data_IF_309111077739
#
_entry.id   IF_309111077739
#
_cell.length_a   1.000
_cell.length_b   1.000
_cell.length_c   1.000
_cell.angle_alpha   90.00
_cell.angle_beta   90.00
_cell.angle_gamma   90.00
#
_symmetry.space_group_name_H-M   'P 1'
#
loop_
_entity.id
_entity.type
_entity.pdbx_description
1 polymer ?
#
# COMPACT_ATOMS: atom_id res chain seq x y z
N UNK A 1 -27.10 -25.74 7.52
CA UNK A 1 -27.74 -26.38 9.30
C UNK A 1 -27.89 -25.07 10.13
N UNK A 2 -28.91 -25.59 11.28
CA UNK A 2 -29.08 -24.02 11.61
C UNK A 2 -27.74 -24.58 12.69
N UNK A 3 -26.58 -23.62 13.39
CA UNK A 3 -25.75 -23.43 14.27
C UNK A 3 -26.09 -23.87 15.40
N UNK A 4 -25.64 -24.93 16.29
CA UNK A 4 -25.92 -24.95 17.35
C UNK A 4 -25.31 -24.50 18.88
N UNK A 5 -25.51 -23.61 19.79
CA UNK A 5 -24.79 -22.75 20.55
C UNK A 5 -23.41 -23.98 21.45
N UNK A 6 -22.57 -23.69 21.87
CA UNK A 6 -21.11 -23.97 22.00
C UNK A 6 -21.75 -24.59 23.74
N UNK A 7 -22.37 -24.03 24.24
CA UNK A 7 -22.87 -24.70 25.69
C UNK A 7 -23.84 -26.08 25.23
N UNK A 8 -24.26 -26.12 23.77
CA UNK A 8 -25.29 -27.17 23.81
C UNK A 8 -24.21 -28.31 23.34
N UNK A 9 -23.26 -28.44 23.43
CA UNK A 9 -22.43 -29.68 23.10
C UNK A 9 -21.12 -29.50 24.15
N UNK A 10 -21.84 -30.23 24.87
CA UNK A 10 -21.47 -30.60 26.66
C UNK A 10 -19.48 -31.09 26.33
N UNK A 11 -19.46 -31.76 25.34
CA UNK A 11 -18.05 -32.15 25.09
C UNK A 11 -17.03 -31.52 24.74
N UNK A 12 -17.81 -30.93 23.62
CA UNK A 12 -16.92 -29.81 22.75
C UNK A 12 -16.42 -28.36 23.50
N UNK A 13 -17.34 -28.12 24.39
CA UNK A 13 -17.32 -26.79 25.33
C UNK A 13 -16.28 -27.29 26.36
N UNK A 14 -16.67 -28.61 27.35
CA UNK A 14 -15.70 -29.11 28.07
C UNK A 14 -14.17 -29.15 27.58
N UNK A 15 -14.03 -29.67 26.57
CA UNK A 15 -12.88 -29.38 25.71
C UNK A 15 -12.37 -28.38 25.56
N UNK A 16 -12.99 -27.63 24.99
CA UNK A 16 -12.59 -26.35 24.84
C UNK A 16 -12.49 -25.07 25.94
N UNK A 17 -12.73 -25.41 27.18
CA UNK A 17 -12.45 -24.71 28.61
C UNK A 17 -11.60 -24.96 29.17
N UNK A 18 -11.01 -26.26 29.07
CA UNK A 18 -10.25 -26.94 29.72
C UNK A 18 -8.84 -27.61 28.85
N UNK A 19 -7.94 -26.97 28.33
CA UNK A 19 -6.96 -27.31 28.05
C UNK A 19 -6.28 -28.52 27.90
N UNK A 20 -5.79 -28.74 29.41
CA UNK A 20 -5.50 -29.75 30.19
C UNK A 20 -6.24 -31.55 29.98
N UNK A 21 -7.18 -30.83 30.56
CA UNK A 21 -8.25 -31.86 29.84
C UNK A 21 -8.82 -32.70 28.68
N UNK A 22 -8.44 -31.40 27.12
CA UNK A 22 -8.34 -31.86 25.84
C UNK A 22 -6.90 -32.54 25.71
N UNK A 23 -5.90 -32.20 26.46
CA UNK A 23 -4.67 -33.13 25.84
C UNK A 23 -4.63 -34.60 26.31
N UNK A 24 -5.26 -34.30 27.47
CA UNK A 24 -5.41 -35.70 28.13
C UNK A 24 -6.35 -36.70 27.79
N UNK A 25 -7.74 -36.41 27.07
CA UNK A 25 -8.66 -36.79 26.05
C UNK A 25 -7.99 -37.20 24.59
N UNK A 26 -7.47 -36.42 24.17
CA UNK A 26 -6.87 -36.43 22.74
C UNK A 26 -5.76 -36.20 22.04
N UNK A 27 -4.83 -36.45 23.30
CA UNK A 27 -3.45 -36.39 22.87
C UNK A 27 -2.83 -35.15 21.92
N UNK A 28 -1.93 -35.74 21.37
CA UNK A 28 -1.79 -34.52 20.12
C UNK A 28 -2.74 -34.43 18.57
N UNK A 29 -4.31 -34.69 18.88
CA UNK A 29 -5.00 -34.96 18.27
C UNK A 29 -5.90 -33.82 18.13
N UNK A 30 -6.04 -33.00 16.57
CA UNK A 30 -6.79 -31.63 17.21
C UNK A 30 -8.27 -31.57 17.25
N UNK A 31 -8.62 -30.55 18.40
CA UNK A 31 -10.28 -31.19 18.58
C UNK A 31 -10.91 -30.41 17.77
N UNK A 32 -12.07 -30.50 17.24
CA UNK A 32 -12.61 -30.32 15.95
C UNK A 32 -14.06 -29.72 16.47
N UNK A 33 -14.48 -28.60 16.63
CA UNK A 33 -15.95 -27.92 17.09
C UNK A 33 -16.68 -27.58 15.43
N UNK A 34 -17.84 -27.85 15.14
CA UNK A 34 -18.55 -27.68 13.84
C UNK A 34 -20.04 -27.44 14.18
N UNK A 35 -20.15 -26.24 13.50
CA UNK A 35 -21.39 -25.99 13.17
C UNK A 35 -22.01 -25.26 14.17
N UNK A 36 -21.18 -24.50 15.36
CA UNK A 36 -20.92 -24.09 16.81
C UNK A 36 -21.55 -22.71 16.82
N UNK A 37 -22.23 -21.95 17.24
CA UNK A 37 -22.61 -20.51 17.52
C UNK A 37 -22.30 -20.37 18.66
N UNK A 38 -21.09 -19.31 18.79
CA UNK A 38 -20.17 -18.78 20.22
C UNK A 38 -21.09 -17.49 20.94
N UNK A 39 -22.24 -17.17 20.18
CA UNK A 39 -23.24 -16.79 20.76
C UNK A 39 -22.74 -14.96 21.65
N UNK A 40 -23.40 -14.81 22.73
CA UNK A 40 -23.74 -13.37 23.53
C UNK A 40 -22.26 -14.47 24.76
N UNK A 41 -22.04 -15.51 24.38
CA UNK A 41 -21.01 -15.91 25.59
C UNK A 41 -19.41 -16.29 25.27
N UNK A 42 -19.50 -14.86 24.47
CA UNK A 42 -17.66 -14.67 24.20
C UNK A 42 -16.91 -14.02 25.52
N UNK A 43 -17.64 -13.96 27.05
CA UNK A 43 -17.06 -13.63 28.58
C UNK A 43 -16.53 -14.54 28.90
N UNK A 44 -17.30 -16.28 28.56
CA UNK A 44 -16.85 -17.43 29.23
C UNK A 44 -15.40 -17.71 29.01
N UNK A 45 -14.63 -17.25 27.78
CA UNK A 45 -13.53 -17.75 26.81
C UNK A 45 -12.49 -16.35 27.49
N UNK A 46 -12.93 -15.33 28.26
CA UNK A 46 -12.19 -14.59 28.96
C UNK A 46 -10.71 -15.22 29.77
N UNK A 47 -9.48 -14.50 29.51
CA UNK A 47 -8.21 -15.33 28.98
C UNK A 47 -7.98 -16.74 29.20
N UNK A 48 -8.66 -17.47 27.81
CA UNK A 48 -8.48 -18.86 27.81
C UNK A 48 -7.32 -18.90 27.17
N UNK A 49 -7.51 -20.33 26.24
CA UNK A 49 -5.96 -20.45 25.93
C UNK A 49 -6.94 -21.32 25.08
N UNK A 50 -6.86 -21.33 23.42
CA UNK A 50 -6.97 -22.36 22.40
C UNK A 50 -5.62 -22.52 21.86
N UNK A 51 -5.75 -24.01 22.14
CA UNK A 51 -4.67 -24.30 21.41
C UNK A 51 -4.80 -25.88 20.46
N UNK A 52 -4.47 -25.95 19.47
CA UNK A 52 -4.65 -27.34 18.16
C UNK A 52 -6.14 -27.60 18.02
N UNK A 53 -6.81 -26.64 17.84
CA UNK A 53 -8.67 -26.52 17.28
C UNK A 53 -8.37 -26.10 16.19
N UNK A 54 -9.40 -27.09 15.35
CA UNK A 54 -10.34 -26.43 14.07
C UNK A 54 -11.64 -26.14 14.67
N UNK A 55 -12.36 -24.83 14.17
CA UNK A 55 -13.59 -24.80 14.09
C UNK A 55 -13.91 -24.69 12.71
N UNK A 56 -14.76 -25.47 12.52
CA UNK A 56 -15.36 -26.11 11.03
C UNK A 56 -17.23 -24.92 10.67
N UNK A 57 -17.33 -24.20 10.16
CA UNK A 57 -19.13 -23.71 10.01
C UNK A 57 -19.10 -23.06 11.32
N UNK A 58 -18.54 -22.28 11.79
CA UNK A 58 -18.70 -22.00 13.06
C UNK A 58 -18.96 -20.57 13.06
N UNK A 59 -19.86 -19.84 14.08
CA UNK A 59 -20.09 -18.03 14.08
C UNK A 59 -19.60 -17.80 15.55
N UNK A 60 -18.66 -16.99 15.77
CA UNK A 60 -18.60 -16.19 16.75
C UNK A 60 -18.60 -14.59 16.27
N UNK A 61 -20.13 -14.11 17.59
CA UNK A 61 -20.50 -12.80 17.33
C UNK A 61 -20.34 -12.26 18.66
N UNK A 62 -19.47 -11.07 18.95
CA UNK A 62 -20.03 -10.63 20.28
C UNK A 62 -18.34 -10.21 20.68
N UNK A 63 -18.06 -10.51 22.57
CA UNK A 63 -16.53 -9.72 22.84
C UNK A 63 -15.89 -11.32 22.95
N UNK A 64 -14.52 -11.49 22.44
CA UNK A 64 -13.84 -12.44 22.64
C UNK A 64 -12.58 -11.64 23.30
N UNK A 65 -11.92 -12.39 24.56
CA UNK A 65 -10.26 -11.76 24.68
C UNK A 65 -9.90 -13.00 25.43
N UNK A 66 -8.88 -13.95 24.22
CA UNK A 66 -8.65 -14.87 24.49
C UNK A 66 -7.30 -14.50 25.03
N UNK A 67 -6.33 -15.28 26.36
CA UNK A 67 -4.76 -14.80 26.26
C UNK A 67 -4.47 -15.47 25.35
N UNK A 68 -4.06 -16.25 24.72
CA UNK A 68 -3.61 -16.86 23.34
C UNK A 68 -5.06 -18.08 22.41
N UNK A 69 -4.14 -18.06 21.13
CA UNK A 69 -4.77 -18.56 20.18
C UNK A 69 -3.39 -19.48 19.14
N UNK A 70 -3.42 -21.02 19.47
CA UNK A 70 -2.04 -21.50 18.93
C UNK A 70 -2.92 -22.58 18.22
N UNK A 71 -1.79 -22.65 16.86
CA UNK A 71 -2.26 -23.51 15.90
C UNK A 71 -3.43 -24.20 15.40
N UNK A 72 -4.25 -23.10 15.37
CA UNK A 72 -6.15 -23.42 15.33
C UNK A 72 -6.36 -22.75 14.13
N UNK A 73 -7.66 -23.03 13.36
CA UNK A 73 -8.07 -23.50 12.05
C UNK A 73 -9.40 -22.97 12.57
N UNK A 74 -9.70 -21.70 11.74
CA UNK A 74 -11.05 -20.94 11.38
C UNK A 74 -11.56 -21.33 10.23
N UNK A 75 -12.22 -22.42 9.87
CA UNK A 75 -12.56 -22.90 8.37
C UNK A 75 -13.68 -22.55 8.18
N UNK A 76 -14.52 -22.00 7.12
CA UNK A 76 -15.55 -21.89 6.69
C UNK A 76 -16.29 -20.63 8.23
N UNK A 77 -15.90 -20.12 8.72
CA UNK A 77 -16.41 -19.35 9.75
C UNK A 77 -16.72 -17.82 10.03
N UNK A 78 -17.62 -17.24 10.14
CA UNK A 78 -18.14 -16.24 10.58
C UNK A 78 -17.84 -15.36 11.47
N UNK A 79 -17.42 -13.96 11.51
CA UNK A 79 -17.48 -12.95 12.79
C UNK A 79 -18.20 -11.75 12.30
N UNK A 80 -19.73 -12.03 12.54
CA UNK A 80 -20.33 -10.91 12.21
C UNK A 80 -20.53 -9.73 13.62
N UNK A 81 -19.91 -8.85 13.22
CA UNK A 81 -19.82 -7.19 14.42
C UNK A 81 -19.05 -7.80 15.62
N UNK A 82 -18.34 -8.70 16.01
CA UNK A 82 -17.61 -9.36 16.92
C UNK A 82 -16.13 -8.75 17.18
N UNK A 83 -16.16 -8.72 18.39
CA UNK A 83 -14.75 -7.86 18.94
C UNK A 83 -13.76 -9.38 19.33
N UNK A 84 -13.27 -9.65 18.52
CA UNK A 84 -12.44 -10.82 18.62
C UNK A 84 -11.06 -10.28 18.81
N UNK A 85 -10.27 -10.89 20.14
CA UNK A 85 -8.92 -10.66 20.33
C UNK A 85 -8.57 -11.66 21.61
N UNK A 86 -6.65 -11.88 21.40
CA UNK A 86 -6.30 -12.46 21.92
C UNK A 86 -5.02 -11.31 22.24
N UNK A 87 -4.27 -12.06 23.07
CA UNK A 87 -2.99 -11.51 23.30
C UNK A 87 -2.10 -12.26 22.55
N UNK A 88 -2.04 -13.35 22.07
CA UNK A 88 -1.07 -13.67 20.85
C UNK A 88 -1.83 -15.01 20.60
N UNK A 89 -1.63 -14.97 18.93
CA UNK A 89 -1.73 -15.84 18.03
C UNK A 89 -0.64 -16.53 17.46
N UNK A 90 -0.56 -17.43 17.47
CA UNK A 90 0.89 -18.33 17.15
C UNK A 90 0.60 -19.27 15.71
N UNK A 91 0.59 -19.56 14.50
CA UNK A 91 0.12 -20.35 13.70
C UNK A 91 -1.27 -20.53 13.82
N UNK A 92 -1.66 -19.71 12.70
CA UNK A 92 -3.49 -19.39 12.87
C UNK A 92 -3.73 -19.14 11.43
N UNK A 93 -4.70 -20.27 11.24
CA UNK A 93 -4.98 -20.00 9.73
C UNK A 93 -6.90 -19.81 10.03
N UNK A 94 -7.24 -18.42 9.26
CA UNK A 94 -8.78 -17.91 9.14
C UNK A 94 -8.77 -18.55 7.18
N UNK A 95 -9.35 -19.22 6.94
CA UNK A 95 -9.99 -20.14 5.60
C UNK A 95 -11.21 -19.90 5.01
N UNK A 96 -11.63 -19.37 4.17
CA UNK A 96 -12.91 -18.76 3.73
C UNK A 96 -13.60 -18.25 4.59
N UNK A 97 -13.36 -17.69 5.65
CA UNK A 97 -13.65 -17.25 6.63
C UNK A 97 -14.27 -15.70 6.23
N UNK A 98 -15.43 -15.32 7.07
CA UNK A 98 -15.95 -13.61 6.38
C UNK A 98 -15.77 -12.82 7.74
N UNK A 99 -15.98 -11.74 7.61
CA UNK A 99 -16.27 -10.56 8.94
C UNK A 99 -17.51 -9.87 8.13
N UNK A 100 -18.11 -9.89 9.04
CA UNK A 100 -19.27 -8.77 8.94
C UNK A 100 -19.87 -7.77 9.66
N UNK A 101 -19.73 -6.61 8.70
CA UNK A 101 -20.16 -5.38 9.48
C UNK A 101 -19.05 -4.88 10.23
N UNK A 102 -18.91 -4.10 11.20
CA UNK A 102 -17.94 -3.46 12.05
C UNK A 102 -17.27 -4.33 12.81
N UNK A 103 -16.36 -5.07 12.38
CA UNK A 103 -15.59 -6.56 13.09
C UNK A 103 -14.23 -6.00 13.80
N UNK A 104 -13.89 -6.18 14.55
CA UNK A 104 -12.86 -5.73 15.76
C UNK A 104 -11.95 -7.25 15.72
N UNK A 105 -10.95 -7.67 14.80
CA UNK A 105 -10.06 -9.21 14.81
C UNK A 105 -8.61 -8.39 15.12
N UNK A 106 -8.33 -8.37 16.60
CA UNK A 106 -7.15 -7.69 17.09
C UNK A 106 -6.28 -8.84 18.29
N UNK A 107 -5.08 -8.76 17.32
CA UNK A 107 -4.03 -9.70 17.67
C UNK A 107 -3.11 -8.46 18.80
N UNK A 108 -2.07 -8.83 19.90
CA UNK A 108 -1.46 -8.85 20.53
C UNK A 108 0.00 -8.71 19.95
N UNK A 109 1.17 -8.51 20.39
CA UNK A 109 2.52 -8.13 20.01
C UNK A 109 3.18 -8.99 20.07
N UNK A 110 2.64 -10.12 20.58
CA UNK A 110 3.65 -11.20 20.43
C UNK A 110 3.08 -12.61 19.41
N UNK A 111 2.68 -11.83 18.51
CA UNK A 111 1.51 -12.73 17.73
C UNK A 111 2.41 -13.16 16.14
N UNK A 112 2.33 -14.12 15.51
CA UNK A 112 3.18 -14.48 14.32
C UNK A 112 2.38 -15.47 13.80
N UNK A 113 2.81 -15.71 12.44
CA UNK A 113 2.34 -16.16 11.69
C UNK A 113 1.15 -16.45 11.39
N UNK A 114 0.11 -15.19 11.03
CA UNK A 114 -1.11 -15.37 11.11
C UNK A 114 -1.45 -15.48 9.30
N UNK A 115 -2.57 -16.60 9.01
CA UNK A 115 -3.42 -15.86 7.36
C UNK A 115 -4.44 -15.95 7.51
N UNK A 116 -4.71 -15.41 6.50
CA UNK A 116 -5.90 -15.69 5.60
C UNK A 116 -6.02 -15.45 4.68
N UNK A 117 -6.51 -16.63 3.77
CA UNK A 117 -6.95 -17.33 2.88
C UNK A 117 -8.11 -17.84 2.45
N UNK A 118 -8.72 -16.93 1.37
CA UNK A 118 -10.07 -17.13 0.35
C UNK A 118 -10.97 -16.87 1.63
N UNK A 119 -10.19 -15.49 2.28
CA UNK A 119 -11.67 -14.59 3.15
C UNK A 119 -12.65 -13.83 2.79
N UNK A 120 -13.24 -13.00 2.92
CA UNK A 120 -14.39 -12.00 2.21
C UNK A 120 -14.34 -11.47 3.67
N UNK A 121 -13.78 -10.04 3.58
CA UNK A 121 -14.06 -9.01 4.68
C UNK A 121 -14.24 -7.86 4.36
N UNK A 122 -15.88 -7.41 5.12
CA UNK A 122 -16.22 -6.35 5.33
C UNK A 122 -17.39 -5.73 5.60
N UNK A 123 -17.63 -4.60 5.42
CA UNK A 123 -19.24 -4.00 5.76
C UNK A 123 -19.74 -3.54 4.46
N UNK A 124 -21.18 -2.74 4.97
CA UNK A 124 -22.17 -1.84 3.94
C UNK A 124 -21.74 -0.50 3.96
N UNK A 125 -20.70 -0.15 4.96
CA UNK A 125 -21.14 1.39 5.73
C UNK A 125 -19.27 1.62 4.65
N UNK A 126 -19.69 3.24 4.10
CA UNK A 126 -18.60 3.73 2.93
C UNK A 126 -17.82 5.05 4.02
N UNK A 127 -18.57 5.09 5.20
CA UNK A 127 -18.04 5.90 6.55
C UNK A 127 -16.88 5.06 7.05
N UNK A 128 -15.68 6.02 6.75
CA UNK A 128 -14.16 5.20 7.08
C UNK A 128 -14.08 5.05 8.77
N UNK A 129 -15.18 5.99 9.57
CA UNK A 129 -15.44 6.00 11.33
C UNK A 129 -15.96 4.48 11.39
N UNK A 130 -16.32 3.81 10.74
CA UNK A 130 -17.30 2.04 10.70
C UNK A 130 -16.48 1.70 10.17
N UNK A 131 -15.64 1.46 9.77
CA UNK A 131 -14.88 0.33 8.99
C UNK A 131 -14.84 -0.63 10.29
N UNK A 132 -14.50 -2.18 10.50
CA UNK A 132 -14.12 -3.04 10.91
C UNK A 132 -12.46 -2.76 11.07
N UNK A 133 -11.94 -3.61 11.70
CA UNK A 133 -10.23 -3.55 11.76
C UNK A 133 -9.42 -5.06 11.83
N UNK A 134 -8.81 -5.70 11.25
CA UNK A 134 -8.29 -6.70 10.99
C UNK A 134 -6.59 -6.03 11.64
N UNK A 135 -6.30 -6.37 12.23
CA UNK A 135 -5.15 -6.03 12.76
C UNK A 135 -4.40 -6.71 13.53
N UNK A 136 -2.83 -6.86 12.88
CA UNK A 136 -1.75 -7.50 13.68
C UNK A 136 -0.72 -6.98 14.02
N UNK A 137 -0.01 -7.26 14.91
CA UNK A 137 1.48 -6.58 15.81
C UNK A 137 2.25 -6.78 15.07
N UNK A 138 2.52 -8.15 14.11
CA UNK A 138 3.45 -8.89 13.79
C UNK A 138 3.08 -9.12 12.28
N UNK A 139 4.09 -10.79 11.90
CA UNK A 139 3.51 -11.27 10.42
C UNK A 139 2.06 -11.14 10.09
N UNK A 140 1.58 -11.36 9.20
CA UNK A 140 0.17 -11.63 8.69
C UNK A 140 0.30 -11.71 7.50
N UNK A 141 -0.71 -12.23 6.37
CA UNK A 141 -0.44 -12.93 5.22
C UNK A 141 -2.39 -12.83 5.12
N UNK A 142 -2.45 -11.97 3.44
CA UNK A 142 -3.71 -12.40 3.12
C UNK A 142 -3.62 -12.58 1.69
N UNK A 143 -4.35 -13.72 1.57
CA UNK A 143 -4.05 -14.62 0.11
C UNK A 143 -5.38 -15.19 -0.54
N UNK A 144 -5.61 -14.81 -1.68
CA UNK A 144 -7.23 -14.79 -2.13
C UNK A 144 -8.30 -14.16 -1.66
N UNK A 145 -7.62 -13.33 -0.97
CA UNK A 145 -9.16 -12.46 0.01
C UNK A 145 -9.59 -11.35 -0.85
N UNK A 146 -11.05 -11.24 -0.62
CA UNK A 146 -11.63 -10.34 -0.60
C UNK A 146 -12.33 -9.59 0.20
N UNK A 147 -12.94 -7.86 -0.26
CA UNK A 147 -13.65 -7.45 0.56
C UNK A 147 -13.72 -5.72 0.30
N UNK A 148 -14.14 -4.88 1.40
CA UNK A 148 -14.45 -3.75 1.34
C UNK A 148 -14.95 -3.06 2.44
N UNK A 149 -14.74 -1.74 2.86
CA UNK A 149 -14.77 -0.86 3.91
C UNK A 149 -14.71 -1.58 5.23
N UNK A 150 -13.38 -1.77 5.10
CA UNK A 150 -12.38 -2.58 6.64
C UNK A 150 -11.20 -2.09 6.85
N UNK A 151 -10.38 -1.72 7.76
CA UNK A 151 -8.87 -1.72 7.69
C UNK A 151 -8.46 -3.10 8.03
N UNK A 152 -7.47 -3.63 7.05
CA UNK A 152 -6.50 -4.70 7.00
C UNK A 152 -5.22 -4.41 6.93
N UNK A 153 -4.52 -4.38 7.96
CA UNK A 153 -3.16 -3.96 8.29
C UNK A 153 -2.53 -4.80 9.28
N UNK A 154 -1.08 -4.45 9.48
CA UNK A 154 -0.69 -4.94 10.40
C UNK A 154 0.75 -4.65 10.70
N UNK A 155 2.40 -5.01 11.16
CA UNK A 155 3.12 -4.89 11.47
C UNK A 155 3.94 -6.06 11.38
N UNK A 156 5.52 -6.16 11.21
CA UNK A 156 6.69 -7.14 10.77
C UNK A 156 6.61 -7.39 9.57
N UNK A 157 5.76 -8.44 8.64
CA UNK A 157 5.90 -8.69 7.33
C UNK A 157 4.59 -8.90 6.83
N UNK A 158 4.05 -7.68 6.22
CA UNK A 158 2.74 -7.74 5.80
C UNK A 158 2.26 -7.87 4.42
N UNK A 159 1.39 -9.20 3.96
CA UNK A 159 1.48 -9.84 2.84
C UNK A 159 0.68 -9.73 2.11
N UNK A 160 -0.14 -9.19 1.78
CA UNK A 160 -1.06 -9.11 0.39
C UNK A 160 -1.02 -10.17 -0.77
N UNK A 161 -1.30 -11.13 -1.36
CA UNK A 161 -1.23 -11.80 -2.58
C UNK A 161 -2.48 -12.45 -3.12
N UNK A 162 -3.31 -11.95 -4.75
CA UNK A 162 -3.94 -12.51 -5.35
C UNK A 162 -5.08 -11.96 -4.47
N UNK A 163 -5.00 -11.12 -4.00
CA UNK A 163 -6.62 -10.15 -3.39
C UNK A 163 -6.96 -9.63 -4.86
N UNK A 164 -8.59 -8.91 -4.20
CA UNK A 164 -9.44 -8.27 -4.99
C UNK A 164 -10.60 -7.66 -3.76
N UNK A 165 -10.10 -6.34 -3.80
CA UNK A 165 -10.48 -5.45 -2.73
C UNK A 165 -11.49 -4.29 -3.42
N UNK A 166 -12.50 -4.02 -3.02
CA UNK A 166 -13.01 -2.62 -2.67
C UNK A 166 -12.13 -1.19 -2.33
N UNK A 167 -12.90 -0.52 -1.51
CA UNK A 167 -12.06 0.87 -0.96
C UNK A 167 -11.28 -0.16 0.36
N UNK A 168 -10.71 0.19 0.90
CA UNK A 168 -10.02 -0.28 1.84
C UNK A 168 -8.91 0.99 3.09
N UNK A 169 -8.76 0.60 4.25
CA UNK A 169 -7.25 1.21 4.34
C UNK A 169 -6.36 -0.37 4.85
N UNK A 170 -4.81 -0.13 4.29
CA UNK A 170 -3.87 -1.02 4.72
C UNK A 170 -2.81 -0.33 5.15
N UNK A 171 -3.37 0.43 6.31
CA UNK A 171 -2.16 1.62 7.33
C UNK A 171 -0.99 0.61 8.03
N UNK A 172 -0.04 0.38 7.67
CA UNK A 172 0.73 -1.04 7.97
C UNK A 172 1.87 -0.20 8.67
N UNK A 173 2.38 -0.47 10.06
CA UNK A 173 3.04 -0.31 10.94
C UNK A 173 2.40 0.78 11.77
N UNK A 174 3.27 1.27 12.50
CA UNK A 174 2.57 2.22 13.41
C UNK A 174 3.52 3.27 13.76
N UNK A 175 3.18 4.54 13.76
CA UNK A 175 4.33 5.54 14.34
C UNK A 175 3.45 6.62 15.08
N UNK A 176 3.13 6.23 16.29
CA UNK A 176 3.24 6.88 17.91
C UNK A 176 3.65 7.59 18.17
N UNK A 177 3.70 8.95 19.16
CA UNK A 177 4.59 9.23 20.01
C UNK A 177 5.04 8.80 21.06
N UNK A 178 5.10 7.76 21.21
CA UNK A 178 5.48 6.11 22.26
C UNK A 178 5.65 4.88 22.08
N UNK A 179 5.25 4.41 20.72
CA UNK A 179 6.14 3.34 20.39
C UNK A 179 6.05 3.69 18.68
N UNK A 180 7.11 3.14 17.90
CA UNK A 180 7.06 2.84 16.58
C UNK A 180 7.43 1.58 16.13
N UNK A 181 5.96 0.51 15.64
CA UNK A 181 5.95 -0.42 14.73
C UNK A 181 6.35 -0.36 13.52
N UNK A 182 7.26 -0.80 12.96
CA UNK A 182 7.10 -1.26 11.37
C UNK A 182 7.12 -2.01 10.66
N UNK A 183 6.47 -1.84 9.35
CA UNK A 183 6.31 -2.90 8.46
C UNK A 183 7.08 -2.92 7.53
N UNK A 184 7.06 -4.72 6.70
CA UNK A 184 7.46 -4.92 5.52
C UNK A 184 6.78 -5.19 4.89
N UNK A 185 6.21 -4.33 4.05
CA UNK A 185 4.78 -4.52 3.45
C UNK A 185 5.10 -4.93 1.40
N UNK A 186 4.35 -6.33 1.29
CA UNK A 186 4.27 -6.54 -0.25
C UNK A 186 2.93 -7.10 -0.68
N UNK A 187 2.54 -6.40 -1.65
CA UNK A 187 1.73 -6.45 -2.57
C UNK A 187 1.76 -7.23 -3.75
N UNK A 188 1.15 -8.21 -3.82
CA UNK A 188 1.45 -8.91 -5.50
C UNK A 188 0.23 -9.77 -5.98
N UNK A 189 0.28 -9.33 -7.08
CA UNK A 189 -1.17 -9.88 -8.35
C UNK A 189 -2.09 -9.72 -7.13
N UNK A 190 -2.65 -8.45 -6.90
CA UNK A 190 -3.97 -7.46 -6.15
C UNK A 190 -4.12 -6.81 -7.31
N UNK A 191 -6.04 -6.74 -6.76
CA UNK A 191 -6.41 -5.85 -7.85
C UNK A 191 -7.74 -4.95 -6.96
N UNK A 192 -7.77 -3.82 -6.41
CA UNK A 192 -8.36 -2.64 -5.71
C UNK A 192 -8.82 -1.64 -6.48
N UNK A 193 -10.48 -1.83 -5.80
CA UNK A 193 -11.08 -0.82 -6.89
C UNK A 193 -11.68 0.58 -5.35
N UNK A 194 -11.66 1.35 -6.51
CA UNK A 194 -11.93 3.17 -5.49
C UNK A 194 -10.07 3.05 -4.89
N UNK A 195 -10.27 4.04 -3.69
CA UNK A 195 -9.12 3.80 -3.09
C UNK A 195 -8.77 3.50 -2.28
N UNK A 196 -7.14 2.54 -2.50
CA UNK A 196 -6.82 2.31 -0.89
C UNK A 196 -5.68 3.28 -0.69
N UNK A 197 -6.09 3.04 0.84
CA UNK A 197 -5.17 3.83 1.67
C UNK A 197 -3.70 2.98 2.24
N UNK A 198 -2.53 3.36 1.96
CA UNK A 198 -1.77 2.57 2.74
C UNK A 198 -1.16 3.94 3.03
N UNK A 199 -1.32 5.01 2.89
CA UNK A 199 -1.24 5.91 3.82
C UNK A 199 -1.19 6.12 5.30
N UNK A 200 -0.50 7.22 6.21
CA UNK A 200 0.40 7.06 6.84
C UNK A 200 0.83 5.71 7.62
N UNK A 201 1.62 4.82 7.13
CA UNK A 201 2.45 3.71 7.46
C UNK A 201 3.85 3.88 7.90
N UNK A 202 4.54 3.43 9.06
CA UNK A 202 5.47 3.28 9.28
C UNK A 202 6.44 2.23 8.86
N UNK A 203 7.19 2.51 7.74
CA UNK A 203 7.70 1.18 6.79
C UNK A 203 9.26 0.92 6.87
N UNK A 204 9.47 -0.20 6.79
CA UNK A 204 10.50 -0.36 6.39
C UNK A 204 11.01 -1.06 5.37
N UNK A 205 10.07 -1.28 3.90
CA UNK A 205 10.23 -1.53 2.95
C UNK A 205 8.72 -1.58 1.99
N UNK A 206 8.55 -1.30 0.98
CA UNK A 206 7.38 -1.07 0.65
C UNK A 206 7.60 -1.70 -1.11
N UNK A 207 6.93 -2.95 -1.48
CA UNK A 207 7.03 -3.63 -3.00
C UNK A 207 5.84 -3.77 -3.59
N UNK A 208 5.29 -3.56 -4.47
CA UNK A 208 4.22 -3.30 -4.75
C UNK A 208 4.63 -4.17 -6.62
N UNK A 209 4.02 -5.04 -6.78
CA UNK A 209 3.97 -6.08 -8.12
C UNK A 209 3.07 -6.28 -8.74
N UNK A 210 2.63 -6.52 -10.33
CA UNK A 210 1.68 -6.99 -10.95
C UNK A 210 0.09 -6.56 -10.25
N UNK A 211 -0.15 -5.44 -10.29
CA UNK A 211 -1.29 -4.94 -9.13
C UNK A 211 -1.95 -3.65 -10.22
N UNK A 212 -2.83 -3.96 -9.44
CA UNK A 212 -4.06 -2.70 -10.14
C UNK A 212 -4.61 -1.88 -8.97
N UNK A 213 -4.84 -0.45 -9.04
CA UNK A 213 -5.33 0.32 -8.30
C UNK A 213 -6.09 1.34 -9.53
N UNK A 214 -8.03 1.31 -8.76
CA UNK A 214 -8.33 2.91 -9.08
C UNK A 214 -7.59 4.14 -8.62
N UNK A 215 -7.08 4.29 -7.31
CA UNK A 215 -6.38 5.14 -6.47
C UNK A 215 -4.87 4.51 -5.68
N UNK A 216 -4.62 4.76 -6.09
CA UNK A 216 -3.06 3.99 -5.06
C UNK A 216 -2.52 5.16 -4.28
N UNK A 217 -3.10 5.26 -2.94
CA UNK A 217 -2.65 6.48 -2.09
C UNK A 217 -1.79 6.10 -1.12
N UNK A 218 -0.34 6.40 -1.32
CA UNK A 218 0.68 6.03 -0.26
C UNK A 218 0.77 7.23 0.57
N UNK A 219 0.35 8.15 0.37
CA UNK A 219 0.63 9.34 1.13
C UNK A 219 1.95 9.61 1.54
N UNK A 220 2.16 10.31 3.36
CA UNK A 220 3.25 10.67 3.75
C UNK A 220 3.90 9.59 4.53
N UNK A 221 3.69 8.21 4.35
CA UNK A 221 4.48 7.10 4.70
C UNK A 221 5.84 7.32 5.20
N UNK A 222 6.13 6.82 6.19
CA UNK A 222 8.05 6.72 6.60
C UNK A 222 8.35 5.73 6.26
N UNK A 223 8.92 5.29 4.96
CA UNK A 223 9.52 4.34 4.35
C UNK A 223 10.88 4.61 4.72
N UNK A 224 11.75 3.82 5.81
CA UNK A 224 12.90 3.91 6.14
C UNK A 224 13.87 3.15 4.90
N UNK A 225 13.56 2.69 4.33
CA UNK A 225 14.51 1.71 3.23
C UNK A 225 14.07 1.77 1.96
N UNK A 226 13.89 0.88 0.92
CA UNK A 226 13.70 0.80 -0.26
C UNK A 226 12.58 0.60 -1.08
N UNK A 227 11.81 1.41 -2.20
CA UNK A 227 10.53 1.60 -2.79
C UNK A 227 10.59 1.04 -3.84
N UNK A 228 10.07 -0.31 -3.97
CA UNK A 228 9.64 -0.75 -5.58
C UNK A 228 8.25 -1.32 -5.60
N UNK A 229 8.15 -0.49 -7.22
CA UNK A 229 6.85 -0.33 -7.89
C UNK A 229 7.22 -1.13 -9.32
N UNK A 230 6.42 -2.23 -9.80
CA UNK A 230 6.80 -3.11 -10.77
C UNK A 230 5.30 -3.61 -11.31
N UNK A 231 5.29 -3.14 -12.89
CA UNK A 231 4.28 -3.64 -13.50
C UNK A 231 2.78 -3.44 -12.82
N UNK A 232 2.56 -2.07 -12.32
CA UNK A 232 1.35 -1.52 -11.78
C UNK A 232 0.88 -0.83 -12.95
N UNK A 233 -0.56 -1.06 -12.44
CA UNK A 233 -1.22 0.32 -13.13
C UNK A 233 -2.47 0.32 -12.26
N UNK A 234 -2.46 2.26 -12.54
CA UNK A 234 -3.34 2.63 -11.45
C UNK A 234 -3.75 3.86 -12.20
N UNK A 235 -5.20 4.42 -11.76
CA UNK A 235 -5.83 5.77 -12.18
C UNK A 235 -5.16 6.94 -11.69
N UNK A 236 -4.50 6.97 -10.29
CA UNK A 236 -3.67 7.96 -9.98
C UNK A 236 -2.77 7.32 -8.89
N UNK A 237 -1.67 7.65 -8.68
CA UNK A 237 -0.59 7.24 -7.49
C UNK A 237 -0.56 9.10 -6.55
N UNK A 238 -0.55 8.60 -5.04
CA UNK A 238 -0.65 10.05 -4.47
C UNK A 238 0.01 9.62 -3.38
N UNK A 239 1.66 10.35 -3.66
CA UNK A 239 2.37 9.81 -2.38
C UNK A 239 3.68 10.88 -2.15
N UNK A 240 3.73 10.64 -0.83
CA UNK A 240 5.10 11.83 -0.39
C UNK A 240 6.11 10.63 0.50
N UNK A 241 6.93 9.71 -0.04
CA UNK A 241 7.42 8.70 0.70
C UNK A 241 8.68 9.57 1.57
N UNK A 242 8.26 9.80 3.04
CA UNK A 242 8.50 10.29 4.29
C UNK A 242 10.53 10.16 4.38
N UNK A 243 10.81 9.15 4.29
CA UNK A 243 12.18 9.22 4.43
C UNK A 243 13.16 8.29 3.16
N UNK A 244 12.21 7.32 2.07
CA UNK A 244 13.10 6.59 1.92
C UNK A 244 14.34 6.57 1.08
N UNK A 245 15.19 5.95 1.21
CA UNK A 245 16.59 5.96 0.52
C UNK A 245 16.26 5.56 -0.88
N UNK A 246 15.77 4.43 -1.35
CA UNK A 246 15.53 4.49 -3.23
C UNK A 246 14.27 4.25 -3.36
N UNK A 247 13.80 4.75 -4.62
CA UNK A 247 12.53 4.77 -5.07
C UNK A 247 12.80 4.12 -6.54
N UNK A 248 12.50 2.89 -7.10
CA UNK A 248 12.29 2.45 -8.35
C UNK A 248 10.97 2.13 -8.74
N UNK A 249 10.42 2.61 -9.83
CA UNK A 249 9.28 2.84 -10.62
C UNK A 249 9.18 2.04 -11.81
N UNK A 250 8.86 0.55 -12.21
CA UNK A 250 9.21 -0.16 -13.64
C UNK A 250 8.07 -0.79 -14.21
N UNK A 251 8.05 -0.63 -15.69
CA UNK A 251 7.02 -1.16 -16.28
C UNK A 251 5.59 -0.64 -16.02
N UNK A 252 5.01 0.66 -15.40
CA UNK A 252 4.29 0.56 -14.53
C UNK A 252 3.11 1.84 -15.53
N UNK A 253 2.06 1.95 -15.40
CA UNK A 253 1.00 2.74 -16.06
C UNK A 253 -0.04 3.65 -15.05
N UNK A 254 0.10 5.11 -14.96
CA UNK A 254 -0.18 5.88 -14.16
C UNK A 254 -1.34 6.62 -15.27
N UNK A 255 -2.64 6.52 -15.35
CA UNK A 255 -3.54 6.98 -16.44
C UNK A 255 -4.05 8.34 -16.26
N UNK A 256 -3.72 9.15 -15.01
CA UNK A 256 -4.20 10.31 -14.67
C UNK A 256 -5.87 10.42 -14.58
N UNK A 257 -6.35 9.42 -13.60
CA UNK A 257 -7.78 9.45 -13.29
C UNK A 257 -8.59 10.48 -12.76
N UNK A 258 -9.01 11.53 -13.03
CA UNK A 258 -10.77 12.14 -12.80
C UNK A 258 -11.49 11.01 -12.04
N UNK A 259 -11.27 11.05 -10.81
CA UNK A 259 -11.98 9.66 -10.06
C UNK A 259 -13.14 10.41 -9.65
N UNK A 260 -14.23 10.69 -10.21
CA UNK A 260 -15.17 11.25 -10.22
C UNK A 260 -15.97 9.80 -9.72
N UNK A 261 -16.66 9.56 -8.60
CA UNK A 261 -17.84 9.77 -8.06
C UNK A 261 -17.82 11.06 -6.77
N UNK A 262 -18.59 11.78 -7.09
CA UNK A 262 -18.85 13.08 -6.31
C UNK A 262 -18.85 13.18 -4.49
N UNK A 263 -18.79 11.92 -4.16
CA UNK A 263 -19.44 11.56 -2.81
C UNK A 263 -17.69 10.61 -2.54
N UNK A 264 -16.61 10.66 -3.09
CA UNK A 264 -15.41 9.55 -2.43
C UNK A 264 -14.39 10.37 -2.39
N UNK A 265 -14.22 11.23 -4.08
CA UNK A 265 -12.80 12.02 -4.19
C UNK A 265 -13.17 13.13 -4.37
N UNK A 266 -13.14 14.23 -3.63
CA UNK A 266 -13.72 15.78 -3.67
C UNK A 266 -12.10 16.17 -5.18
N UNK A 267 -11.12 15.70 -5.55
CA UNK A 267 -10.11 16.14 -5.78
C UNK A 267 -9.74 15.56 -7.09
N UNK A 268 -9.12 16.47 -7.88
CA UNK A 268 -8.26 15.48 -9.23
C UNK A 268 -6.67 15.66 -8.60
N UNK A 269 -6.29 14.23 -9.03
CA UNK A 269 -5.02 13.85 -8.84
C UNK A 269 -4.17 13.90 -9.97
N UNK A 270 -2.84 14.01 -9.41
CA UNK A 270 -2.14 14.10 -10.59
C UNK A 270 -2.13 12.58 -10.55
N UNK A 271 -1.19 12.22 -11.84
CA UNK A 271 -0.89 10.92 -12.38
C UNK A 271 -0.03 10.36 -11.31
N UNK A 272 0.95 10.80 -11.10
CA UNK A 272 2.44 9.95 -10.42
C UNK A 272 3.13 11.03 -9.78
N UNK A 273 3.35 10.92 -8.71
CA UNK A 273 3.83 11.66 -7.63
C UNK A 273 5.13 11.04 -7.34
N UNK A 274 6.73 11.56 -7.10
CA UNK A 274 7.97 10.62 -6.87
C UNK A 274 8.35 11.23 -6.20
N UNK A 275 8.32 11.65 -5.01
CA UNK A 275 8.83 12.94 -4.07
C UNK A 275 9.26 12.88 -2.16
N UNK A 276 10.34 13.00 -1.75
CA UNK A 276 10.27 12.73 -0.39
C UNK A 276 10.13 14.69 0.11
N UNK A 277 9.72 14.76 1.67
CA UNK A 277 9.89 15.76 2.07
C UNK A 277 11.63 16.51 1.95
N UNK A 278 11.56 18.03 1.38
CA UNK A 278 12.84 18.61 1.42
C UNK A 278 14.02 18.52 2.82
N UNK A 279 13.28 18.43 3.55
CA UNK A 279 14.38 18.08 4.73
C UNK A 279 14.67 16.49 4.78
N UNK A 280 14.33 15.60 4.09
CA UNK A 280 14.58 13.85 4.11
C UNK A 280 14.98 14.17 2.94
N UNK A 281 15.55 14.52 1.63
CA UNK A 281 16.00 15.04 0.47
C UNK A 281 17.26 13.82 0.49
N UNK A 282 18.06 14.21 1.64
CA UNK A 282 19.39 13.51 1.54
C UNK A 282 19.39 12.18 1.95
N UNK A 283 18.32 11.88 2.33
CA UNK A 283 18.17 10.27 2.57
C UNK A 283 17.96 9.68 1.17
N UNK A 284 17.17 10.15 0.22
CA UNK A 284 16.87 9.28 -0.79
C UNK A 284 18.10 9.36 -1.73
N UNK A 285 18.81 8.10 -1.91
CA UNK A 285 20.22 7.79 -2.56
C UNK A 285 19.94 8.11 -4.35
N UNK A 286 18.71 6.82 -4.15
CA UNK A 286 18.58 6.70 -5.86
C UNK A 286 17.25 7.23 -6.44
N UNK A 287 16.88 7.12 -7.55
CA UNK A 287 15.55 7.06 -8.17
C UNK A 287 15.72 6.36 -9.14
N UNK A 288 14.88 5.41 -9.74
CA UNK A 288 14.80 4.64 -11.17
C UNK A 288 13.56 4.78 -11.55
N UNK A 289 13.44 5.54 -12.70
CA UNK A 289 11.84 5.16 -13.64
C UNK A 289 12.02 5.01 -14.92
N UNK A 290 11.85 3.20 -14.91
CA UNK A 290 12.43 2.56 -15.86
C UNK A 290 10.80 1.92 -16.80
N UNK A 291 10.36 2.30 -17.76
CA UNK A 291 8.95 1.99 -18.66
C UNK A 291 7.62 2.77 -18.15
N UNK A 292 7.99 3.70 -17.37
CA UNK A 292 6.95 4.18 -16.49
C UNK A 292 6.14 5.26 -17.99
N UNK A 293 4.88 4.86 -18.19
CA UNK A 293 3.85 5.90 -18.91
C UNK A 293 2.56 6.83 -17.97
N UNK A 294 2.79 7.87 -18.03
CA UNK A 294 1.96 8.86 -17.74
C UNK A 294 0.77 9.13 -18.49
N UNK A 295 -0.42 9.12 -18.05
CA UNK A 295 -1.56 9.63 -19.06
C UNK A 295 -1.55 10.81 -19.13
N UNK A 296 -2.42 12.06 -19.87
CA UNK A 296 -2.80 12.78 -20.15
C UNK A 296 -4.02 13.63 -19.27
N UNK A 297 -3.75 14.20 -19.00
CA UNK A 297 -4.42 15.46 -18.12
C UNK A 297 -5.91 16.22 -18.76
N UNK A 298 -7.06 14.99 -19.31
CA UNK A 298 -8.09 15.90 -20.03
C UNK A 298 -9.00 16.55 -18.79
N UNK A 299 -8.28 17.36 -18.28
CA UNK A 299 -8.98 18.49 -17.13
C UNK A 299 -8.89 19.69 -17.80
N UNK A 300 -9.83 20.12 -18.68
CA UNK A 300 -9.96 22.06 -19.50
C UNK A 300 -8.47 22.75 -19.39
N UNK A 301 -8.33 22.56 -20.56
CA UNK A 301 -7.21 23.84 -21.08
C UNK A 301 -7.36 25.00 -21.06
N UNK A 302 -7.90 25.58 -19.64
CA UNK A 302 -8.78 26.78 -18.96
C UNK A 302 -6.91 27.27 -18.51
N UNK A 303 -5.88 27.81 -19.60
CA UNK A 303 -5.09 28.78 -19.11
C UNK A 303 -4.10 28.19 -18.23
N UNK A 304 -3.12 27.74 -18.73
CA UNK A 304 -1.73 27.48 -18.15
C UNK A 304 -0.71 27.93 -19.10
N UNK A 305 -0.13 29.19 -18.18
CA UNK A 305 0.51 29.97 -18.80
C UNK A 305 2.05 29.24 -18.90
N UNK A 306 2.86 29.93 -20.11
CA UNK A 306 4.01 29.27 -20.23
C UNK A 306 5.34 28.88 -18.88
N UNK A 307 4.87 28.82 -18.06
CA UNK A 307 5.08 27.88 -16.24
C UNK A 307 4.41 26.39 -15.93
N UNK A 308 5.20 25.43 -16.33
CA UNK A 308 4.85 24.67 -15.24
C UNK A 308 4.16 24.60 -13.86
N UNK A 309 3.11 25.40 -13.76
CA UNK A 309 2.61 25.65 -12.68
C UNK A 309 2.15 24.60 -11.83
N UNK A 310 2.99 24.94 -10.62
CA UNK A 310 3.39 24.07 -9.50
C UNK A 310 2.11 23.28 -8.88
N UNK A 311 1.19 23.58 -9.27
CA UNK A 311 -0.17 23.34 -8.29
C UNK A 311 -1.15 22.38 -9.11
N UNK A 312 -1.13 21.65 -10.36
CA UNK A 312 -2.20 20.93 -10.85
C UNK A 312 -2.25 19.87 -12.08
N UNK A 313 -1.31 20.36 -12.54
CA UNK A 313 -1.00 18.69 -14.03
C UNK A 313 0.45 18.23 -14.34
N UNK A 314 0.65 16.77 -14.57
CA UNK A 314 1.72 15.66 -15.08
C UNK A 314 2.16 15.60 -13.95
N UNK A 315 3.52 14.87 -13.67
CA UNK A 315 4.50 13.72 -13.38
C UNK A 315 5.19 14.59 -12.50
N UNK A 316 5.09 14.30 -11.28
CA UNK A 316 6.56 15.11 -10.05
C UNK A 316 7.57 14.20 -9.65
N UNK A 317 9.03 14.38 -9.97
CA UNK A 317 9.71 13.21 -9.87
C UNK A 317 11.14 14.18 -9.50
N UNK A 318 11.22 13.73 -7.86
CA UNK A 318 12.66 14.37 -7.16
C UNK A 318 13.59 12.93 -7.83
N UNK A 319 14.96 13.78 -8.06
CA UNK A 319 16.31 12.72 -7.69
C UNK A 319 17.24 12.01 -6.67
N UNK A 320 17.23 11.39 -6.70
CA UNK A 320 18.26 10.59 -6.06
C UNK A 320 19.58 11.68 -5.43
N UNK A 321 19.89 11.65 -4.62
CA UNK A 321 21.53 12.50 -4.66
C UNK A 321 22.36 11.65 -4.96
N UNK A 322 22.72 10.58 -4.84
CA UNK A 322 23.21 9.79 -5.54
C UNK A 322 23.10 9.74 -7.37
N UNK A 323 22.09 9.28 -7.61
CA UNK A 323 21.67 9.00 -8.66
C UNK A 323 20.07 8.78 -9.16
N UNK A 324 20.28 9.49 -10.42
CA UNK A 324 18.44 9.47 -11.07
C UNK A 324 18.46 8.99 -12.31
N UNK A 325 17.96 8.22 -12.77
CA UNK A 325 17.66 7.11 -13.79
C UNK A 325 16.49 6.72 -14.79
N UNK A 326 16.34 7.93 -15.21
CA UNK A 326 14.65 8.05 -16.18
C UNK A 326 14.47 7.30 -17.25
N UNK A 327 14.61 6.23 -17.87
CA UNK A 327 14.66 5.55 -19.06
C UNK A 327 13.27 4.83 -19.53
N UNK A 328 12.90 4.26 -21.11
CA UNK A 328 12.04 3.69 -21.83
C UNK A 328 10.70 4.59 -21.31
N UNK A 329 10.91 5.90 -20.86
CA UNK A 329 9.41 6.45 -20.23
C UNK A 329 8.77 7.37 -21.33
N UNK A 330 7.27 7.35 -21.33
CA UNK A 330 6.64 8.04 -21.84
C UNK A 330 5.77 8.92 -20.58
N UNK A 331 6.04 10.16 -20.85
CA UNK A 331 5.62 11.38 -19.57
C UNK A 331 5.37 12.93 -20.35
N UNK A 332 4.10 12.83 -20.43
CA UNK A 332 3.97 14.10 -21.31
C UNK A 332 3.91 15.53 -20.73
N UNK A 333 3.91 15.49 -19.16
CA UNK A 333 3.91 16.44 -18.75
C UNK A 333 5.02 16.10 -17.27
N UNK A 334 6.04 16.21 -17.07
CA UNK A 334 7.59 16.07 -16.41
C UNK A 334 7.57 17.40 -15.02
N UNK A 335 7.59 17.47 -14.44
CA UNK A 335 8.02 18.08 -13.23
C UNK A 335 9.42 17.43 -12.60
N UNK A 336 10.85 17.79 -12.89
CA UNK A 336 11.51 17.31 -12.43
C UNK A 336 12.82 17.96 -11.33
N UNK A 337 12.72 17.80 -10.60
CA UNK A 337 13.49 18.60 -9.51
C UNK A 337 14.41 17.32 -8.97
N UNK A 338 16.01 17.89 -9.99
CA UNK A 338 16.38 16.74 -10.03
C UNK A 338 18.07 17.48 -9.15
N UNK A 339 18.25 17.41 -7.81
CA UNK A 339 19.59 17.23 -6.60
C UNK A 339 20.16 15.95 -7.13
N UNK A 340 20.80 15.50 -7.65
CA UNK A 340 21.71 14.11 -8.02
C UNK A 340 22.83 14.90 -9.02
N UNK A 341 24.08 13.74 -8.29
CA UNK A 341 25.45 14.07 -8.66
C UNK A 341 25.15 13.26 -9.62
N UNK A 342 24.33 12.21 -10.73
CA UNK A 342 24.23 11.46 -12.10
C UNK A 342 22.66 11.90 -12.57
N UNK A 343 22.77 12.11 -13.11
CA UNK A 343 21.18 12.14 -14.06
C UNK A 343 21.15 11.94 -15.25
N UNK A 344 20.65 10.39 -15.85
CA UNK A 344 20.73 9.78 -17.02
C UNK A 344 19.06 9.92 -17.52
N UNK A 345 18.62 10.25 -18.65
CA UNK A 345 17.50 10.51 -19.05
C UNK A 345 18.07 9.86 -20.62
N UNK A 346 17.02 8.37 -20.72
CA UNK A 346 17.16 7.12 -22.11
C UNK A 346 15.84 6.86 -22.56
N UNK A 347 15.64 7.25 -23.84
CA UNK A 347 14.77 6.88 -24.43
C UNK A 347 13.40 7.11 -24.11
N UNK A 348 13.26 8.56 -23.51
CA UNK A 348 11.99 9.55 -22.93
C UNK A 348 11.47 10.13 -24.09
N UNK A 349 10.05 10.37 -24.24
CA UNK A 349 9.01 10.85 -24.92
C UNK A 349 8.34 11.22 -23.88
N UNK A 350 8.04 13.07 -23.87
CA UNK A 350 7.15 13.90 -23.41
C UNK A 350 6.87 14.96 -24.00
N UNK A 351 6.15 16.15 -23.83
CA UNK A 351 5.55 17.26 -24.26
C UNK A 351 6.11 18.42 -23.21
N UNK A 352 6.48 18.14 -22.99
CA UNK A 352 6.86 18.98 -21.57
C UNK A 352 7.74 18.96 -19.88
N UNK A 353 9.21 19.35 -20.31
CA UNK A 353 9.44 19.19 -19.18
C UNK A 353 10.52 20.11 -18.36
N UNK A 354 10.20 20.42 -17.58
CA UNK A 354 10.59 21.33 -16.19
C UNK A 354 11.75 20.87 -15.38
N UNK A 355 13.04 21.42 -15.24
CA UNK A 355 13.82 21.43 -15.00
C UNK A 355 14.15 22.01 -13.49
N UNK A 356 13.68 23.20 -13.51
CA UNK A 356 13.64 24.19 -12.52
C UNK A 356 14.57 24.14 -11.66
N UNK A 357 15.22 25.25 -11.34
CA UNK A 357 16.35 25.18 -9.95
C UNK A 357 16.97 23.58 -9.82
N UNK A 358 17.21 22.97 -10.91
CA UNK A 358 17.92 21.51 -10.46
C UNK A 358 19.42 21.77 -10.11
N UNK A 359 20.35 20.90 -9.70
CA UNK A 359 21.49 20.86 -9.53
C UNK A 359 22.12 19.47 -9.69
N UNK A 360 22.79 19.68 -11.03
CA UNK A 360 22.84 18.12 -11.26
C UNK A 360 24.76 17.94 -11.60
N UNK A 361 25.78 17.34 -10.88
CA UNK A 361 26.59 16.94 -11.13
C UNK A 361 27.32 16.63 -12.37
N UNK A 362 26.55 15.58 -13.28
CA UNK A 362 26.19 14.79 -14.58
C UNK A 362 25.02 14.76 -15.31
N UNK A 363 24.67 15.50 -16.39
CA UNK A 363 23.38 14.84 -16.88
C UNK A 363 23.56 14.69 -18.22
N UNK A 364 23.10 13.41 -18.83
CA UNK A 364 22.77 12.90 -19.91
C UNK A 364 22.14 12.45 -20.38
N UNK A 365 21.81 13.21 -21.73
CA UNK A 365 20.76 13.05 -22.69
C UNK A 365 20.71 11.91 -23.65
N UNK A 366 20.25 10.92 -23.75
CA UNK A 366 20.48 9.28 -24.45
C UNK A 366 18.58 9.40 -25.46
N UNK A 367 18.54 9.49 -26.55
CA UNK A 367 17.10 8.75 -27.25
C UNK A 367 15.88 9.80 -26.74
N UNK A 368 16.26 11.26 -26.51
CA UNK A 368 15.41 12.32 -25.55
C UNK A 368 14.52 13.15 -26.31
N UNK A 369 13.18 12.72 -26.26
CA UNK A 369 12.56 13.84 -27.03
C UNK A 369 11.38 14.43 -26.44
N UNK A 370 11.38 15.46 -26.28
CA UNK A 370 10.23 16.65 -25.43
C UNK A 370 9.70 17.46 -26.58
N UNK A 371 8.97 17.78 -26.89
CA UNK A 371 8.20 17.57 -28.41
C UNK A 371 7.91 19.32 -28.31
N UNK A 372 7.64 19.75 -26.98
CA UNK A 372 6.62 21.61 -26.88
C UNK A 372 7.54 22.37 -25.95
N UNK A 373 7.95 22.37 -24.76
CA UNK A 373 8.81 22.75 -24.16
C UNK A 373 10.02 22.24 -23.22
N UNK A 374 10.75 23.11 -23.01
CA UNK A 374 11.74 22.41 -21.82
C UNK A 374 12.28 23.71 -21.22
N UNK A 375 12.18 23.56 -19.57
CA UNK A 375 12.49 24.83 -19.13
C UNK A 375 13.45 24.51 -17.79
N UNK A 376 14.88 25.60 -18.17
CA UNK A 376 16.13 25.05 -17.30
C UNK A 376 16.29 26.09 -16.47
N UNK A 377 15.66 26.85 -16.34
CA UNK A 377 15.56 28.22 -15.50
C UNK A 377 16.22 28.10 -14.20
N UNK A 378 17.31 28.65 -13.90
CA UNK A 378 18.19 28.52 -12.74
C UNK A 378 19.06 27.24 -12.53
N UNK A 379 18.94 26.54 -13.30
CA UNK A 379 19.32 24.98 -13.06
C UNK A 379 20.96 25.12 -13.25
N UNK A 380 21.54 24.44 -12.78
CA UNK A 380 23.03 24.30 -12.40
C UNK A 380 23.63 22.61 -12.76
N UNK A 381 24.22 22.57 -14.08
CA UNK A 381 24.78 21.20 -14.23
C UNK A 381 26.47 21.43 -14.47
N UNK A 382 27.54 20.58 -13.74
CA UNK A 382 28.99 20.42 -13.82
C UNK A 382 29.39 19.62 -15.23
N UNK A 383 28.70 18.61 -15.56
CA UNK A 383 28.73 17.84 -16.97
C UNK A 383 27.70 17.70 -18.06
N UNK A 384 27.52 18.21 -19.06
CA UNK A 384 26.31 17.79 -19.85
C UNK A 384 26.82 17.08 -20.80
N UNK A 385 25.60 16.24 -21.21
CA UNK A 385 25.94 15.24 -22.66
C UNK A 385 24.09 15.43 -23.53
N UNK A 386 24.08 16.18 -24.34
CA UNK A 386 22.64 16.62 -24.69
C UNK A 386 23.24 15.54 -26.05
N UNK A 387 23.91 15.24 -26.57
CA UNK A 387 23.75 14.85 -28.15
C UNK A 387 22.48 14.02 -28.45
N UNK A 388 22.05 13.40 -27.61
CA UNK A 388 20.63 12.30 -27.50
C UNK A 388 19.83 12.93 -27.32
N UNK A 389 19.45 14.63 -27.27
CA UNK A 389 18.00 15.75 -26.75
C UNK A 389 18.12 15.80 -28.29
N UNK A 390 16.37 15.30 -28.71
CA UNK A 390 16.04 16.07 -29.80
C UNK A 390 15.76 17.35 -29.99
N UNK A 391 15.64 17.96 -31.26
CA UNK A 391 15.26 19.53 -31.30
C UNK A 391 14.00 19.41 -32.20
N UNK A 392 13.37 20.22 -32.07
CA UNK A 392 11.67 20.09 -32.64
C UNK A 392 11.49 21.52 -32.68
N UNK A 393 10.87 22.04 -34.46
CA UNK A 393 10.69 22.90 -35.00
C UNK A 393 9.26 23.62 -33.77
N UNK A 394 9.83 25.03 -33.69
CA UNK A 394 8.79 25.84 -32.49
C UNK A 394 8.84 25.16 -31.24
N UNK A 395 9.55 24.26 -30.66
CA UNK A 395 10.12 23.77 -29.34
C UNK A 395 10.51 24.98 -28.24
N UNK A 396 9.86 25.21 -27.36
CA UNK A 396 10.43 26.57 -26.62
C UNK A 396 11.49 25.45 -25.54
N UNK A 397 12.20 26.20 -25.14
CA UNK A 397 13.74 26.27 -24.69
C UNK A 397 13.72 27.37 -24.10
N UNK A 398 13.89 27.49 -22.41
CA UNK A 398 14.28 28.64 -21.48
C UNK A 398 15.05 28.15 -20.88
N UNK A 399 16.61 29.02 -20.40
CA UNK A 399 17.54 28.70 -20.28
C UNK A 399 18.25 30.08 -18.74
N UNK A 400 16.91 30.83 -18.14
CA UNK A 400 17.29 32.25 -17.76
C UNK A 400 17.93 32.02 -16.52
N UNK A 401 19.07 32.39 -16.05
CA UNK A 401 19.39 31.92 -14.90
C UNK A 401 20.48 30.46 -14.72
N UNK A 402 20.54 29.66 -15.99
CA UNK A 402 21.04 28.25 -15.71
C UNK A 402 22.87 28.64 -16.74
N UNK A 403 23.18 27.65 -16.23
CA UNK A 403 24.72 27.55 -17.06
C UNK A 403 24.43 26.07 -17.96
N UNK A 404 23.05 26.03 -18.40
CA UNK A 404 22.91 24.79 -19.48
C UNK A 404 23.24 25.48 -20.97
N UNK A 405 24.28 25.00 -22.03
CA UNK A 405 24.33 25.43 -23.57
C UNK A 405 23.64 23.79 -23.96
N UNK A 406 23.12 24.24 -24.82
CA UNK A 406 22.37 22.95 -25.93
C UNK A 406 23.36 23.21 -27.03
N UNK A 407 23.26 22.21 -27.79
CA UNK A 407 24.17 22.33 -29.03
C UNK A 407 22.79 22.75 -30.03
#
# INVERSE_FOLDING_TARGET
>A
MAAKRIEDMPREYALLMNPEQRRAALGDQRLKISGADFGFGGTDFYQLEWDNVHFYDCIFYGVFHLTSIRNCVFEHCQFPGSNFQAYDFEDVLFLRSDTIGEVNLIAGDTSKNVRFMECDFGGKNSNVNRYGVIYFYQDVSFERCSGQYMDVSGNGIVTYRDCSFGPIQASNGTASNRKKAYATVTVHNCTFKGGTRIARSALTSLTIRNSKFDVLDIGSSDVSGDVLIEDVQAGAMINEFYSARSITVRNSKFRSVNVRPPGVYPKVYRSFKCLVPVENRGNLKSVVLDGVECGHDEGDDGYLPNLIDDTVSGCWIMGGVDTTVIRNCKIPKASLWLESANVTIDNYEGEKASFVTSKIGSLTFRATAIAKAIDFTGVQVQRLDAKGLVRFAGQKIVTVGSNVHLP
#
